data_IF_222726787035
#
_entry.id   IF_222726787035
#
_cell.length_a   1.000
_cell.length_b   1.000
_cell.length_c   1.000
_cell.angle_alpha   90.00
_cell.angle_beta   90.00
_cell.angle_gamma   90.00
#
_symmetry.space_group_name_H-M   'P 1'
#
loop_
_entity.id
_entity.type
_entity.pdbx_description
1 polymer ?
#
# COMPACT_ATOMS: atom_id res chain seq x y z
N UNK A 1 -3.26 -3.77 3.11
CA UNK A 1 -3.61 -2.31 3.38
C UNK A 1 -3.70 -1.82 1.89
N UNK A 2 -4.84 -0.83 1.59
CA UNK A 2 -5.26 -0.16 0.44
C UNK A 2 -3.90 0.85 0.23
N UNK A 3 -3.32 1.19 -0.48
CA UNK A 3 -2.84 2.79 -0.74
C UNK A 3 -3.16 3.03 -2.07
N UNK A 4 -3.20 4.96 -2.40
CA UNK A 4 -3.42 5.12 -3.48
C UNK A 4 -2.44 5.28 -4.22
N UNK A 5 -1.46 4.58 -3.90
CA UNK A 5 0.03 4.57 -4.90
C UNK A 5 0.38 3.39 -5.45
N UNK A 6 -0.51 2.29 -4.87
CA UNK A 6 0.11 1.12 -4.55
C UNK A 6 1.37 0.43 -4.35
N UNK A 7 2.40 1.57 -3.70
CA UNK A 7 3.64 1.46 -3.31
C UNK A 7 3.47 0.78 -1.63
N UNK A 8 4.28 -0.54 -1.53
CA UNK A 8 4.54 -1.32 0.43
C UNK A 8 4.91 -0.24 0.72
N UNK A 9 5.98 0.68 0.73
CA UNK A 9 6.65 1.24 1.30
C UNK A 9 5.65 2.37 1.98
N UNK A 10 4.56 2.66 1.23
CA UNK A 10 3.67 3.98 2.20
C UNK A 10 3.32 2.94 3.25
N UNK A 11 3.03 2.03 3.31
CA UNK A 11 2.52 0.97 4.25
C UNK A 11 3.59 0.74 5.05
N UNK A 12 4.57 0.32 4.71
CA UNK A 12 5.98 -0.22 5.78
C UNK A 12 5.91 0.71 6.51
N UNK A 13 6.48 1.90 5.70
CA UNK A 13 7.21 3.07 6.59
C UNK A 13 6.98 3.33 8.09
N UNK A 14 6.00 3.91 8.20
CA UNK A 14 5.16 3.97 9.25
C UNK A 14 5.43 3.11 10.62
N UNK A 15 5.49 2.05 10.26
CA UNK A 15 4.86 0.85 10.72
C UNK A 15 5.96 0.06 11.15
N UNK A 16 7.22 0.06 10.28
CA UNK A 16 7.82 -0.90 10.55
C UNK A 16 9.83 -0.13 10.65
N UNK A 17 9.69 1.19 10.43
CA UNK A 17 10.71 1.69 10.58
C UNK A 17 11.06 2.99 11.68
N UNK A 18 11.96 2.80 12.52
CA UNK A 18 12.31 3.59 13.51
C UNK A 18 11.93 5.13 13.26
N UNK A 19 11.87 6.29 14.48
CA UNK A 19 11.57 7.30 13.64
C UNK A 19 10.08 7.71 13.69
N UNK A 20 9.17 6.82 12.93
CA UNK A 20 8.09 7.37 12.55
C UNK A 20 7.04 7.20 13.43
N UNK A 21 5.44 7.48 13.65
CA UNK A 21 4.72 7.92 14.31
C UNK A 21 4.36 7.14 14.94
N UNK A 22 4.56 5.72 14.34
CA UNK A 22 3.50 4.62 14.74
C UNK A 22 4.87 3.40 14.52
N UNK A 23 5.53 3.55 15.33
CA UNK A 23 6.51 2.38 15.30
C UNK A 23 6.68 1.51 16.78
N UNK A 24 6.01 0.29 15.75
CA UNK A 24 5.88 -0.86 16.83
C UNK A 24 6.55 -2.20 16.39
N UNK A 25 7.65 -1.88 15.75
CA UNK A 25 8.45 -3.22 15.52
C UNK A 25 9.69 -2.60 14.91
N UNK A 26 10.78 -3.27 15.49
CA UNK A 26 12.01 -2.43 15.24
C UNK A 26 13.05 -3.58 14.88
N UNK A 27 13.42 -3.66 13.68
CA UNK A 27 14.94 -5.12 13.46
C UNK A 27 15.64 -4.19 12.23
N UNK A 28 16.91 -4.06 12.31
CA UNK A 28 18.24 -3.92 11.85
C UNK A 28 18.26 -3.94 10.26
N UNK A 29 17.55 -5.29 10.09
CA UNK A 29 17.17 -5.96 8.33
C UNK A 29 16.06 -5.26 7.63
N UNK A 30 15.20 -5.18 9.01
CA UNK A 30 13.79 -4.28 8.14
C UNK A 30 14.81 -3.13 7.54
N UNK A 31 15.05 -2.06 8.63
CA UNK A 31 15.62 -0.81 8.72
C UNK A 31 16.54 -0.55 7.36
N UNK A 32 17.54 -1.89 6.93
CA UNK A 32 18.41 -1.12 6.17
C UNK A 32 17.79 -1.90 4.47
N UNK A 33 16.65 -2.56 4.50
CA UNK A 33 15.74 -3.00 3.41
C UNK A 33 15.19 -2.24 3.09
N UNK A 34 14.33 -1.33 4.14
CA UNK A 34 13.92 0.17 3.89
C UNK A 34 14.47 1.47 3.29
N UNK A 35 16.04 0.99 3.86
CA UNK A 35 16.53 2.58 3.66
C UNK A 35 16.80 2.25 1.77
N UNK A 36 17.20 0.51 1.82
CA UNK A 36 18.18 0.49 0.63
C UNK A 36 17.16 0.78 -0.53
N UNK A 37 15.55 -0.10 -0.71
CA UNK A 37 14.58 0.57 -1.64
C UNK A 37 14.64 2.38 -1.93
N UNK A 38 14.34 3.31 -0.95
CA UNK A 38 14.46 4.39 -1.10
C UNK A 38 15.51 5.09 -1.77
N UNK A 39 16.19 4.51 -2.04
CA UNK A 39 17.76 4.95 -2.94
C UNK A 39 18.14 4.51 -4.37
N UNK A 40 17.33 3.29 -4.44
CA UNK A 40 17.16 2.26 -5.55
C UNK A 40 16.67 2.78 -6.84
N UNK A 41 17.14 3.37 -7.74
CA UNK A 41 16.73 3.53 -8.83
C UNK A 41 16.08 2.94 -10.03
N UNK A 42 16.39 1.50 -9.98
CA UNK A 42 16.06 0.48 -10.43
C UNK A 42 14.77 -0.06 -10.51
N UNK A 43 13.95 0.04 -11.49
CA UNK A 43 12.32 -0.85 -10.49
C UNK A 43 12.17 -1.74 -10.16
N UNK A 44 12.78 -2.20 -10.98
CA UNK A 44 12.78 -4.45 -10.54
C UNK A 44 13.66 -4.45 -9.22
N UNK A 45 14.43 -3.82 -9.34
CA UNK A 45 15.80 -4.36 -8.06
C UNK A 45 14.52 -3.32 -6.82
N UNK A 46 13.87 -2.38 -6.87
CA UNK A 46 13.40 -1.50 -5.82
C UNK A 46 11.86 -2.49 -5.61
N UNK A 47 11.35 -3.04 -6.44
CA UNK A 47 10.18 -3.83 -6.39
C UNK A 47 10.55 -5.44 -5.55
N UNK A 48 12.42 -5.89 -5.58
CA UNK A 48 12.89 -7.05 -5.23
C UNK A 48 12.65 -6.64 -3.71
N UNK A 49 13.77 -5.60 -3.65
CA UNK A 49 13.96 -5.40 -2.01
C UNK A 49 12.23 -4.69 -0.98
N UNK A 50 11.29 -4.36 -1.86
CA UNK A 50 9.99 -4.29 -1.00
C UNK A 50 9.23 -5.75 -0.59
N UNK A 51 9.46 -6.73 -1.78
CA UNK A 51 9.43 -8.61 -1.47
C UNK A 51 10.12 -8.73 -0.78
N UNK A 52 11.44 -8.88 -0.21
CA UNK A 52 12.44 -8.81 0.45
C UNK A 52 11.55 -8.44 2.09
N UNK A 53 11.35 -7.22 2.52
CA UNK A 53 11.05 -6.86 3.74
C UNK A 53 9.53 -7.10 3.83
N UNK A 54 8.46 -7.15 2.77
CA UNK A 54 7.29 -8.04 2.89
C UNK A 54 7.64 -9.32 3.44
N UNK A 55 7.99 -10.07 2.74
CA UNK A 55 8.80 -11.38 3.34
C UNK A 55 8.79 -11.21 4.85
N UNK A 56 10.10 -10.65 5.04
CA UNK A 56 10.60 -10.29 6.36
C UNK A 56 9.33 -10.18 7.41
N UNK A 57 8.70 -8.79 7.21
CA UNK A 57 7.57 -8.86 7.94
C UNK A 57 6.41 -10.18 8.22
N UNK A 58 6.45 -10.86 6.95
CA UNK A 58 5.71 -12.13 7.33
C UNK A 58 6.12 -13.45 8.05
N UNK A 59 8.01 -13.63 8.04
CA UNK A 59 8.35 -14.64 8.71
C UNK A 59 8.39 -14.01 10.12
N UNK A 60 8.18 -12.61 10.67
CA UNK A 60 8.84 -11.97 12.03
C UNK A 60 7.21 -11.73 13.10
N UNK A 61 6.18 -12.22 11.75
CA UNK A 61 4.86 -12.23 12.48
C UNK A 61 4.43 -10.94 12.67
N UNK A 62 4.61 -9.49 12.06
CA UNK A 62 4.63 -8.24 12.44
C UNK A 62 3.20 -7.74 12.40
N UNK A 63 2.63 -8.12 11.40
CA UNK A 63 0.98 -7.93 10.86
C UNK A 63 0.37 -9.90 10.52
N UNK A 64 -0.73 -9.17 11.35
CA UNK A 64 -1.54 -10.67 11.20
C UNK A 64 -2.23 -10.38 9.71
N UNK A 65 -1.93 -11.00 8.44
CA UNK A 65 -2.93 -11.35 7.32
C UNK A 65 -3.86 -11.74 7.58
N UNK A 66 -5.17 -11.01 6.99
CA UNK A 66 -6.19 -11.52 7.30
C UNK A 66 -6.81 -11.65 6.06
N UNK A 67 -7.94 -10.61 5.72
CA UNK A 67 -8.51 -10.68 4.32
C UNK A 67 -7.86 -9.83 3.34
N UNK A 68 -8.17 -9.69 1.92
CA UNK A 68 -8.04 -8.65 1.14
C UNK A 68 -9.67 -8.28 0.68
N UNK A 69 -9.87 -6.81 0.88
CA UNK A 69 -11.09 -6.25 1.05
C UNK A 69 -11.87 -6.57 -0.16
N UNK A 70 -12.82 -6.75 -0.57
CA UNK A 70 -13.95 -6.72 -1.61
C UNK A 70 -14.80 -5.46 -1.46
N UNK A 71 -14.55 -4.59 -2.69
CA UNK A 71 -15.36 -3.57 -2.64
C UNK A 71 -16.66 -3.87 -3.14
N UNK A 72 -18.50 -2.98 -2.91
CA UNK A 72 -19.22 -3.10 -3.20
C UNK A 72 -19.69 -1.55 -2.93
N UNK A 73 -19.58 -1.27 -4.65
CA UNK A 73 -20.17 -0.07 -4.28
C UNK A 73 -22.01 0.08 -5.08
N UNK A 74 -22.56 0.88 -4.70
CA UNK A 74 -23.90 1.41 -4.83
C UNK A 74 -24.01 2.87 -5.38
N UNK A 75 -24.52 2.85 -6.84
CA UNK A 75 -24.26 3.95 -7.34
C UNK A 75 -26.02 4.62 -7.47
N UNK A 76 -26.08 5.47 -7.76
CA UNK A 76 -27.64 6.43 -8.61
C UNK A 76 -27.46 6.26 -9.80
N UNK A 77 -28.80 5.78 -10.71
CA UNK A 77 -28.94 4.92 -11.70
C UNK A 77 -28.86 6.68 -12.60
N UNK A 78 -28.74 7.88 -11.76
CA UNK A 78 -28.57 8.79 -12.95
C UNK A 78 -26.94 9.31 -12.98
N UNK A 79 -26.02 8.49 -12.33
CA UNK A 79 -24.69 8.64 -12.82
C UNK A 79 -24.19 7.45 -13.17
N UNK A 80 -23.54 7.83 -14.70
CA UNK A 80 -22.59 6.97 -14.92
C UNK A 80 -20.82 7.07 -14.38
N UNK A 81 -20.26 6.34 -13.35
CA UNK A 81 -19.36 6.52 -13.00
C UNK A 81 -18.62 4.85 -12.92
N UNK A 82 -17.54 4.31 -13.09
CA UNK A 82 -16.87 2.67 -12.58
C UNK A 82 -15.74 2.98 -11.94
N UNK A 83 -15.99 1.97 -10.80
CA UNK A 83 -15.01 1.90 -9.44
C UNK A 83 -13.77 1.94 -10.31
N UNK A 84 -12.80 2.69 -9.52
CA UNK A 84 -10.93 2.64 -9.52
C UNK A 84 -10.47 1.49 -8.60
N UNK A 85 -9.26 1.51 -9.18
CA UNK A 85 -8.97 0.50 -8.44
C UNK A 85 -7.38 1.08 -7.23
N UNK A 86 -7.91 2.73 -7.30
CA UNK A 86 -7.54 3.14 -6.01
C UNK A 86 -8.77 3.92 -5.27
N UNK A 87 -9.88 3.43 -5.44
CA UNK A 87 -10.86 3.88 -4.43
C UNK A 87 -11.51 4.99 -4.59
N UNK A 88 -10.91 5.71 -5.16
CA UNK A 88 -11.55 7.36 -4.87
C UNK A 88 -12.74 7.83 -5.88
N UNK A 89 -13.56 8.78 -5.06
CA UNK A 89 -14.36 8.81 -5.79
C UNK A 89 -14.32 10.52 -6.07
N UNK A 90 -13.75 10.45 -7.73
CA UNK A 90 -13.35 11.85 -8.37
C UNK A 90 -14.51 12.18 -9.09
N UNK A 91 -15.19 13.41 -8.83
CA UNK A 91 -16.32 13.74 -9.60
C UNK A 91 -15.99 14.36 -10.92
N UNK A 92 -14.62 14.33 -11.36
CA UNK A 92 -14.44 14.46 -12.71
C UNK A 92 -14.37 13.72 -13.61
N UNK A 93 -14.71 11.85 -13.39
CA UNK A 93 -14.74 10.74 -13.97
C UNK A 93 -16.08 10.50 -13.59
N UNK A 94 -16.95 11.34 -13.25
CA UNK A 94 -18.61 10.96 -13.03
C UNK A 94 -19.07 12.17 -13.75
N UNK A 95 -20.63 11.10 -14.83
CA UNK A 95 -21.12 11.97 -15.77
C UNK A 95 -23.05 12.01 -15.30
N UNK A 96 -23.60 12.41 -16.05
CA UNK A 96 -24.99 12.33 -15.61
C UNK A 96 -25.24 11.03 -17.10
N UNK A 97 -26.18 9.89 -16.16
CA UNK A 97 -26.58 9.10 -17.22
C UNK A 97 -27.60 9.33 -17.91
N UNK A 98 -27.75 8.98 -19.51
CA UNK A 98 -28.73 9.67 -20.94
C UNK A 98 -30.31 9.30 -20.39
#
# INVERSE_FOLDING_TARGET
>A
MGNTTFDASQTMLPWLTEGTSQTHYVSDEMEQLMSDQASEADADTREQLLQDANQLAHEDAVWVFLNQEFLVYGINERIDWEPRPDEFFLAQGMERSE
#
